data_IF_729837126229
#
_entry.id   IF_729837126229
#
_cell.length_a   1.000
_cell.length_b   1.000
_cell.length_c   1.000
_cell.angle_alpha   90.00
_cell.angle_beta   90.00
_cell.angle_gamma   90.00
#
_symmetry.space_group_name_H-M   'P 1'
#
loop_
_entity.id
_entity.type
_entity.pdbx_description
1 polymer ?
#
# COMPACT_ATOMS: atom_id res chain seq x y z
N UNK A 1 29.06 85.60 18.94
CA UNK A 1 28.94 84.86 19.56
C UNK A 1 27.30 84.23 20.04
N UNK A 2 27.16 83.44 19.99
CA UNK A 2 28.11 81.84 19.46
C UNK A 2 26.68 80.56 19.02
N UNK A 3 26.82 80.01 18.28
CA UNK A 3 26.84 78.62 17.66
C UNK A 3 25.36 78.11 17.79
N UNK A 4 25.02 77.45 16.70
CA UNK A 4 24.04 76.74 16.62
C UNK A 4 24.37 75.04 17.13
N UNK A 5 23.33 75.03 17.68
CA UNK A 5 23.49 73.44 18.42
C UNK A 5 22.26 72.59 17.78
N UNK A 6 22.45 71.96 16.78
CA UNK A 6 21.51 70.73 16.29
C UNK A 6 22.09 69.57 16.92
N UNK A 7 21.09 68.92 17.52
CA UNK A 7 21.43 67.67 18.49
C UNK A 7 20.46 66.81 18.14
N UNK A 8 20.33 66.27 16.95
CA UNK A 8 20.10 64.66 16.37
C UNK A 8 19.21 63.92 17.21
N UNK A 9 18.31 63.54 16.71
CA UNK A 9 16.95 62.97 16.79
C UNK A 9 17.88 61.27 16.35
N UNK A 10 18.44 60.41 16.96
CA UNK A 10 18.63 58.71 17.22
C UNK A 10 17.84 58.45 17.11
N UNK A 11 17.14 57.90 16.00
CA UNK A 11 16.02 57.01 16.16
C UNK A 11 16.52 55.98 16.39
N UNK A 12 16.93 55.00 17.38
CA UNK A 12 17.41 53.85 17.10
C UNK A 12 16.22 52.52 16.91
N UNK A 13 16.21 52.44 15.68
CA UNK A 13 15.39 51.51 15.47
C UNK A 13 16.08 49.90 15.86
N UNK A 14 15.95 49.23 16.59
CA UNK A 14 16.10 47.95 16.66
C UNK A 14 15.88 47.34 14.97
N UNK A 15 16.46 46.83 14.28
CA UNK A 15 15.74 45.99 13.33
C UNK A 15 15.20 44.63 14.02
N UNK A 16 13.78 44.19 14.04
CA UNK A 16 13.86 43.11 14.72
C UNK A 16 14.26 42.31 12.96
N UNK A 17 15.60 41.35 13.38
CA UNK A 17 15.74 40.47 12.65
C UNK A 17 14.66 39.71 12.56
N UNK A 18 13.94 39.77 11.19
CA UNK A 18 13.33 38.74 10.70
C UNK A 18 13.52 37.57 10.09
N UNK A 19 12.77 36.52 11.26
CA UNK A 19 13.39 35.00 10.72
C UNK A 19 13.48 34.53 9.93
N UNK A 20 13.40 33.06 9.11
CA UNK A 20 13.35 32.97 7.59
C UNK A 20 11.98 33.08 7.18
N UNK A 21 11.58 33.26 6.09
CA UNK A 21 10.43 33.69 5.56
C UNK A 21 10.61 32.10 4.38
N UNK A 22 9.53 31.14 5.51
CA UNK A 22 8.98 29.76 4.71
C UNK A 22 8.08 30.44 3.52
N UNK A 23 8.37 29.55 2.02
CA UNK A 23 8.20 29.99 1.23
C UNK A 23 7.90 28.63 0.08
N UNK A 24 6.82 28.51 -0.72
CA UNK A 24 7.02 27.46 -1.98
C UNK A 24 7.88 27.75 -2.40
N UNK A 25 8.39 26.34 -3.33
CA UNK A 25 9.32 26.77 -4.25
C UNK A 25 8.91 27.53 -5.85
N UNK A 26 9.67 27.72 -6.66
CA UNK A 26 8.92 28.18 -8.03
C UNK A 26 8.18 29.66 -7.88
N UNK A 27 7.84 30.06 -6.65
CA UNK A 27 7.48 31.54 -6.41
C UNK A 27 8.35 33.15 -6.41
N UNK A 28 8.02 34.09 -6.32
CA UNK A 28 8.92 35.43 -6.34
C UNK A 28 9.60 35.70 -5.20
N UNK A 29 8.43 34.98 -4.00
CA UNK A 29 9.23 35.04 -2.60
C UNK A 29 10.34 34.24 -2.44
N UNK A 30 10.43 32.83 -2.69
CA UNK A 30 11.53 32.29 -2.96
C UNK A 30 12.54 32.96 -3.34
N UNK A 31 12.90 34.14 -4.07
CA UNK A 31 13.86 34.80 -4.42
C UNK A 31 14.95 35.54 -3.51
N UNK A 32 14.11 35.76 -2.06
CA UNK A 32 14.42 35.97 -1.74
C UNK A 32 15.64 35.98 -0.69
N UNK A 33 16.53 36.74 -0.27
CA UNK A 33 18.10 36.18 0.67
C UNK A 33 17.52 35.80 2.09
N UNK A 34 16.20 35.83 2.43
CA UNK A 34 15.68 35.47 3.95
C UNK A 34 14.93 34.64 3.67
N UNK A 35 14.37 33.83 2.29
CA UNK A 35 13.44 32.77 2.04
C UNK A 35 13.80 31.01 2.41
N UNK A 36 13.51 30.56 2.94
CA UNK A 36 13.34 29.09 3.08
C UNK A 36 12.62 28.09 1.84
N UNK A 37 12.60 27.85 1.54
CA UNK A 37 12.15 26.81 0.80
C UNK A 37 11.38 25.45 0.90
N UNK A 38 10.46 25.46 1.45
CA UNK A 38 9.78 24.17 2.14
C UNK A 38 9.84 23.14 0.44
N UNK A 39 10.26 22.00 1.27
CA UNK A 39 10.63 21.21 0.06
C UNK A 39 9.16 20.45 -0.03
N UNK A 40 8.95 19.63 -1.22
CA UNK A 40 7.74 19.00 -1.54
C UNK A 40 7.30 18.14 -0.84
N UNK A 41 5.93 17.86 -0.47
CA UNK A 41 5.49 16.65 0.47
C UNK A 41 5.97 15.05 0.07
N UNK A 42 6.26 14.63 0.74
CA UNK A 42 6.59 13.16 0.70
C UNK A 42 5.98 12.35 -0.13
N UNK A 43 6.27 11.98 -0.95
CA UNK A 43 5.54 10.64 -1.88
C UNK A 43 4.50 9.91 -1.58
N UNK A 44 5.55 9.79 -0.03
CA UNK A 44 4.58 8.11 0.35
C UNK A 44 4.73 6.84 -0.37
N UNK A 45 5.62 6.80 -1.33
CA UNK A 45 5.83 5.72 -2.57
C UNK A 45 6.38 4.64 -1.61
N UNK A 46 7.29 4.15 -0.38
CA UNK A 46 7.73 3.43 0.71
C UNK A 46 6.26 2.92 1.65
N UNK A 47 5.14 3.85 2.07
CA UNK A 47 4.26 3.61 2.78
C UNK A 47 3.35 2.38 2.44
N UNK A 48 3.44 1.17 3.76
CA UNK A 48 2.74 -0.19 3.94
C UNK A 48 1.33 0.36 3.08
N UNK A 49 0.69 -0.10 2.39
CA UNK A 49 -0.79 0.30 1.61
C UNK A 49 -1.48 -1.19 2.46
N UNK A 50 -2.37 -0.86 3.06
CA UNK A 50 -3.20 -1.96 3.72
C UNK A 50 -3.88 -2.23 2.30
N UNK A 51 -4.56 -3.78 2.17
CA UNK A 51 -5.56 -4.25 1.56
C UNK A 51 -6.93 -4.16 1.97
N UNK A 52 -7.69 -3.83 0.75
CA UNK A 52 -9.15 -3.67 1.08
C UNK A 52 -9.72 -5.59 1.46
N UNK A 53 -10.81 -5.57 2.37
CA UNK A 53 -11.39 -7.40 2.09
C UNK A 53 -11.39 -7.79 0.95
N UNK A 54 -11.08 -8.63 0.76
CA UNK A 54 -10.54 -9.28 -0.53
C UNK A 54 -12.05 -10.53 -0.89
N UNK A 55 -12.25 -10.26 -1.89
CA UNK A 55 -13.26 -11.49 -2.37
C UNK A 55 -13.35 -12.78 -2.10
N UNK A 56 -11.94 -13.42 -1.74
CA UNK A 56 -11.75 -14.43 -1.54
C UNK A 56 -11.78 -14.86 -0.04
N UNK A 57 -11.75 -13.57 1.15
CA UNK A 57 -12.34 -13.69 2.45
C UNK A 57 -14.02 -13.76 2.93
N UNK A 58 -14.82 -13.19 1.76
CA UNK A 58 -16.42 -13.37 1.26
C UNK A 58 -17.02 -14.96 1.13
N UNK A 59 -16.11 -15.27 0.19
CA UNK A 59 -16.27 -16.46 -0.41
C UNK A 59 -15.73 -17.61 0.67
N UNK A 60 -15.27 -17.45 1.43
CA UNK A 60 -14.58 -18.45 2.67
C UNK A 60 -15.42 -18.42 3.28
N UNK A 61 -16.08 -16.78 3.69
CA UNK A 61 -17.12 -16.32 5.50
C UNK A 61 -18.60 -17.54 5.03
N UNK A 62 -18.74 -16.94 3.73
CA UNK A 62 -20.05 -17.83 2.68
C UNK A 62 -19.85 -19.23 2.97
N UNK A 63 -18.95 -20.17 2.44
CA UNK A 63 -18.57 -21.47 2.59
C UNK A 63 -18.62 -21.88 1.21
N UNK A 64 -18.30 -21.36 0.47
CA UNK A 64 -18.65 -21.43 -1.37
C UNK A 64 -17.07 -22.12 -1.76
N UNK A 65 -15.85 -21.83 -1.39
CA UNK A 65 -14.94 -22.75 -1.51
C UNK A 65 -14.77 -24.41 -1.42
N UNK A 66 -14.63 -25.10 -2.08
CA UNK A 66 -14.23 -26.70 -1.78
C UNK A 66 -12.98 -26.92 -1.03
N UNK A 67 -12.89 -26.24 0.01
CA UNK A 67 -12.27 -26.79 0.48
C UNK A 67 -12.11 -26.57 2.30
N UNK A 68 -11.69 -27.12 2.87
CA UNK A 68 -11.99 -27.82 4.55
C UNK A 68 -10.59 -27.63 5.10
N UNK A 69 -10.69 -27.61 6.48
CA UNK A 69 -9.04 -27.73 7.37
C UNK A 69 -9.08 -29.33 7.19
N UNK A 70 -7.61 -29.95 7.22
CA UNK A 70 -7.09 -31.14 7.95
C UNK A 70 -6.65 -31.27 8.74
N UNK A 71 -7.08 -31.91 10.04
CA UNK A 71 -6.40 -32.01 11.13
C UNK A 71 -5.50 -33.30 11.27
N UNK A 72 -4.42 -33.45 10.60
CA UNK A 72 -3.38 -34.67 10.69
C UNK A 72 -2.25 -34.21 11.13
N UNK A 73 -2.01 -35.17 12.31
CA UNK A 73 -0.94 -34.97 13.34
C UNK A 73 0.52 -34.70 12.84
N UNK A 74 0.66 -34.67 11.44
CA UNK A 74 1.96 -34.49 10.64
C UNK A 74 2.22 -33.18 10.11
N UNK A 75 0.88 -32.43 10.47
CA UNK A 75 1.23 -30.93 9.67
C UNK A 75 -0.52 -30.49 9.20
N UNK A 76 -0.30 -28.97 9.17
CA UNK A 76 -2.08 -28.40 8.51
C UNK A 76 -1.71 -28.88 7.34
N UNK A 77 -3.09 -29.31 6.48
CA UNK A 77 -3.01 -29.38 4.93
C UNK A 77 -4.52 -28.98 5.10
N UNK A 78 -4.95 -28.67 3.41
CA UNK A 78 -5.86 -28.66 3.57
C UNK A 78 -6.80 -29.58 2.57
N UNK A 79 -8.22 -30.17 2.89
CA UNK A 79 -8.49 -31.39 2.55
C UNK A 79 -9.35 -30.07 0.98
N UNK A 80 -9.57 -30.99 -0.34
CA UNK A 80 -10.36 -30.30 -1.30
C UNK A 80 -11.96 -31.46 -1.47
N UNK A 81 -12.99 -30.77 -1.04
CA UNK A 81 -14.50 -31.54 -1.07
C UNK A 81 -14.58 -31.91 -2.63
N UNK A 82 -13.74 -31.53 -3.62
CA UNK A 82 -13.87 -31.92 -4.70
C UNK A 82 -12.43 -31.74 -5.28
N UNK A 83 -12.41 -33.02 -6.28
CA UNK A 83 -11.17 -32.77 -7.13
C UNK A 83 -10.92 -32.34 -7.63
N UNK A 84 -9.26 -31.48 -7.65
CA UNK A 84 -8.66 -30.55 -7.90
C UNK A 84 -9.06 -30.18 -10.03
N UNK A 85 -8.71 -31.04 -10.02
CA UNK A 85 -8.59 -31.59 -11.37
C UNK A 85 -10.20 -31.39 -12.23
N UNK A 86 -11.23 -31.55 -11.39
CA UNK A 86 -12.44 -31.21 -11.84
C UNK A 86 -12.69 -29.76 -11.70
N UNK A 87 -12.33 -28.95 -10.74
CA UNK A 87 -12.57 -27.94 -10.75
C UNK A 87 -12.43 -26.82 -11.91
N UNK A 88 -13.64 -25.75 -12.03
CA UNK A 88 -13.30 -24.21 -12.90
C UNK A 88 -12.13 -23.91 -12.48
N UNK A 89 -10.91 -23.69 -13.21
CA UNK A 89 -9.71 -22.70 -13.23
C UNK A 89 -10.48 -21.01 -13.44
N UNK A 90 -11.42 -21.31 -14.05
CA UNK A 90 -11.61 -19.89 -14.60
C UNK A 90 -12.30 -18.97 -13.70
N UNK A 91 -13.36 -19.74 -12.63
CA UNK A 91 -13.54 -19.07 -11.33
C UNK A 91 -12.75 -19.24 -10.40
N UNK A 92 -12.13 -20.51 -10.06
CA UNK A 92 -11.36 -20.48 -8.74
C UNK A 92 -10.10 -19.83 -8.60
N UNK A 93 -9.26 -20.37 -8.96
CA UNK A 93 -7.92 -19.83 -9.46
C UNK A 93 -7.92 -18.42 -8.98
N UNK A 94 -8.63 -16.96 -10.27
CA UNK A 94 -8.33 -15.52 -9.86
C UNK A 94 -8.83 -15.73 -8.31
N UNK A 95 -9.74 -16.07 -7.91
CA UNK A 95 -10.31 -15.87 -6.36
C UNK A 95 -9.45 -16.10 -5.27
N UNK A 96 -8.63 -17.31 -5.43
CA UNK A 96 -7.54 -17.68 -4.91
C UNK A 96 -6.15 -16.71 -4.42
N UNK A 97 -6.00 -16.51 -6.00
CA UNK A 97 -4.82 -15.30 -5.80
C UNK A 97 -5.62 -14.23 -5.08
N UNK A 98 -6.74 -13.63 -5.27
CA UNK A 98 -7.45 -12.42 -4.62
C UNK A 98 -6.99 -12.56 -3.15
N UNK A 99 -6.57 -14.18 -2.58
CA UNK A 99 -6.25 -13.97 -1.38
C UNK A 99 -5.11 -13.68 -1.24
N UNK A 100 -3.93 -13.53 -2.02
CA UNK A 100 -2.62 -13.21 -1.35
C UNK A 100 -2.22 -11.92 -0.74
N UNK A 101 -3.10 -10.89 -0.84
CA UNK A 101 -3.55 -9.94 0.24
C UNK A 101 -4.32 -9.86 1.71
N UNK A 102 -4.52 -11.14 1.76
CA UNK A 102 -4.76 -12.01 3.18
C UNK A 102 -3.41 -11.73 4.02
N UNK A 103 -3.46 -11.60 5.06
CA UNK A 103 -2.70 -11.83 6.27
C UNK A 103 -2.82 -12.04 8.05
N UNK A 104 -4.13 -12.46 7.88
CA UNK A 104 -4.69 -12.65 8.53
C UNK A 104 -4.90 -14.49 8.92
N UNK A 105 -5.04 -14.98 9.52
CA UNK A 105 -5.27 -16.45 10.19
C UNK A 105 -7.10 -16.59 10.18
N UNK A 106 -7.37 -17.53 9.40
CA UNK A 106 -7.39 -18.57 8.65
C UNK A 106 -7.29 -18.34 7.15
N UNK A 107 -7.64 -17.10 6.77
CA UNK A 107 -7.72 -17.04 5.13
C UNK A 107 -6.04 -17.05 4.48
N UNK A 108 -5.00 -16.50 5.69
CA UNK A 108 -3.88 -15.97 4.50
C UNK A 108 -3.20 -18.02 4.24
N UNK A 109 -3.06 -19.05 5.31
CA UNK A 109 -3.12 -20.11 5.01
C UNK A 109 -4.32 -20.96 3.97
N UNK A 110 -5.32 -20.88 3.62
CA UNK A 110 -6.25 -21.41 2.71
C UNK A 110 -5.65 -20.67 1.51
N UNK A 111 -5.61 -19.63 1.31
CA UNK A 111 -5.06 -18.75 0.06
C UNK A 111 -3.93 -19.29 -0.89
N UNK A 112 -2.64 -19.05 0.13
CA UNK A 112 -1.46 -20.05 -0.22
C UNK A 112 -1.47 -21.88 -0.51
N UNK A 113 -2.23 -21.71 0.11
CA UNK A 113 -1.98 -23.36 0.20
C UNK A 113 -3.64 -23.94 -1.42
N UNK A 114 -4.33 -23.30 -1.47
CA UNK A 114 -4.94 -23.54 -2.42
C UNK A 114 -4.36 -23.23 -3.47
N UNK A 115 -3.68 -21.87 -3.92
CA UNK A 115 -3.14 -21.53 -4.94
C UNK A 115 -2.30 -22.73 -5.13
N UNK A 116 -1.09 -23.65 -4.16
CA UNK A 116 -0.12 -24.26 -4.52
C UNK A 116 -0.42 -25.73 -5.23
N UNK A 117 -1.73 -25.96 -4.20
CA UNK A 117 -2.51 -26.85 -4.55
C UNK A 117 -3.06 -27.13 -6.27
N UNK A 118 -3.67 -26.27 -6.14
CA UNK A 118 -4.42 -25.70 -7.61
C UNK A 118 -3.07 -25.86 -9.09
N UNK A 119 -1.64 -24.82 -8.31
CA UNK A 119 -0.94 -24.75 -9.57
C UNK A 119 -0.28 -26.36 -9.33
N UNK A 120 -0.13 -26.75 -8.62
CA UNK A 120 0.63 -28.46 -8.78
C UNK A 120 0.03 -29.25 -9.64
N UNK A 121 -1.20 -29.21 -9.54
CA UNK A 121 -2.05 -30.50 -10.01
C UNK A 121 -3.03 -29.66 -11.24
N UNK A 122 -2.77 -28.43 -11.61
CA UNK A 122 -3.62 -27.81 -12.82
C UNK A 122 -3.55 -28.02 -13.91
N UNK A 123 -1.78 -28.64 -14.64
CA UNK A 123 -1.24 -28.81 -15.67
C UNK A 123 -2.00 -27.73 -16.61
N UNK A 124 -2.55 -28.19 -17.91
CA UNK A 124 -3.31 -27.65 -18.88
C UNK A 124 -4.51 -26.16 -19.09
N UNK A 125 -4.77 -26.73 -17.21
CA UNK A 125 -5.83 -25.59 -17.14
C UNK A 125 -5.66 -24.09 -16.77
N UNK A 126 -4.47 -24.10 -16.03
CA UNK A 126 -3.51 -22.44 -15.62
C UNK A 126 -3.35 -21.43 -17.02
N UNK A 127 -3.01 -21.98 -18.01
CA UNK A 127 -2.67 -21.16 -19.15
C UNK A 127 -3.54 -20.58 -20.13
N UNK A 128 -4.91 -20.94 -19.45
CA UNK A 128 -6.15 -20.45 -20.43
C UNK A 128 -6.45 -19.10 -19.67
N UNK A 129 -6.07 -19.35 -17.99
CA UNK A 129 -6.48 -18.40 -16.81
C UNK A 129 -5.05 -17.15 -16.66
N UNK A 130 -4.27 -17.16 -17.00
CA UNK A 130 -2.83 -16.47 -16.75
C UNK A 130 -3.57 -14.96 -16.80
N UNK A 131 -3.89 -14.74 -17.98
CA UNK A 131 -4.32 -12.99 -18.20
C UNK A 131 -5.60 -12.85 -17.35
N UNK A 132 -6.22 -13.33 -16.66
CA UNK A 132 -7.01 -13.10 -15.03
C UNK A 132 -6.11 -13.12 -13.91
N UNK A 133 -4.95 -13.66 -13.52
CA UNK A 133 -3.96 -13.83 -12.92
C UNK A 133 -3.28 -12.41 -12.71
N UNK A 134 -3.02 -11.53 -13.88
CA UNK A 134 -2.19 -10.40 -13.43
C UNK A 134 -2.92 -9.09 -12.97
N UNK A 135 -3.81 -9.18 -12.53
CA UNK A 135 -4.84 -7.91 -11.53
C UNK A 135 -4.24 -8.36 -10.34
N UNK A 136 -5.18 -9.54 -9.61
CA UNK A 136 -4.43 -9.66 -8.65
C UNK A 136 -3.04 -10.49 -8.32
N UNK A 137 -2.21 -10.26 -8.85
CA UNK A 137 -0.97 -10.34 -8.48
C UNK A 137 -0.12 -8.95 -8.08
N UNK A 138 -0.84 -7.83 -8.91
CA UNK A 138 -0.29 -6.26 -9.29
C UNK A 138 -0.54 -5.49 -7.68
#
# INVERSE_FOLDING_TARGET
MSVVTNQNRQTNARARQAGPLETEGFTVKSLLKNAKVSGPARAEATRIRNSKPTAFRKFYERGDFPIALEHDTKGNKIAWKVEIEKLDYHHYLPLFFDGLCEIEHPWDFFARQGIHDMLEHGGNKILPVIPQLIVPIK
#
